data_IF_360434318465
#
_entry.id   IF_360434318465
#
_cell.length_a   1.000
_cell.length_b   1.000
_cell.length_c   1.000
_cell.angle_alpha   90.00
_cell.angle_beta   90.00
_cell.angle_gamma   90.00
#
_symmetry.space_group_name_H-M   'P 1'
#
loop_
_entity.id
_entity.type
_entity.pdbx_description
1 polymer ?
#
# COMPACT_ATOMS: atom_id res chain seq x y z
N UNK A 1 32.75 42.47 -52.17
CA UNK A 1 31.75 41.55 -52.19
C UNK A 1 32.37 41.22 -50.73
N UNK A 2 31.53 41.35 -49.46
CA UNK A 2 31.73 40.50 -48.37
C UNK A 2 30.65 40.93 -47.52
N UNK A 3 30.23 39.84 -47.61
CA UNK A 3 28.83 39.33 -46.77
C UNK A 3 28.93 39.21 -45.30
N UNK A 4 28.51 39.77 -44.38
CA UNK A 4 28.84 40.10 -42.88
C UNK A 4 27.84 38.94 -42.46
N UNK A 5 28.18 37.55 -42.00
CA UNK A 5 26.82 37.16 -41.68
C UNK A 5 26.86 37.12 -40.62
N UNK A 6 25.55 37.40 -39.65
CA UNK A 6 24.95 38.09 -38.36
C UNK A 6 24.67 36.46 -37.80
N UNK A 7 24.92 35.82 -36.89
CA UNK A 7 24.70 34.48 -36.16
C UNK A 7 23.77 34.82 -34.84
N UNK A 8 22.65 34.43 -34.98
CA UNK A 8 21.84 34.96 -33.81
C UNK A 8 22.04 33.76 -33.05
N UNK A 9 22.59 33.68 -31.97
CA UNK A 9 22.19 32.09 -31.08
C UNK A 9 21.35 32.52 -29.84
N UNK A 10 20.24 31.80 -30.23
CA UNK A 10 19.26 31.57 -29.42
C UNK A 10 18.97 30.74 -28.17
N UNK A 11 19.56 31.83 -26.65
CA UNK A 11 19.93 30.93 -25.63
C UNK A 11 18.14 30.01 -25.30
N UNK A 12 18.17 28.98 -25.49
CA UNK A 12 16.86 28.13 -24.78
C UNK A 12 17.39 28.25 -23.37
N UNK A 13 16.76 28.88 -22.51
CA UNK A 13 16.87 28.70 -20.94
C UNK A 13 16.21 27.37 -20.88
N UNK A 14 16.26 26.64 -20.42
CA UNK A 14 15.88 25.44 -19.92
C UNK A 14 15.84 25.70 -18.46
N UNK A 15 14.20 25.92 -17.91
CA UNK A 15 14.09 26.11 -16.45
C UNK A 15 13.85 24.62 -15.93
N UNK A 16 15.45 24.46 -15.47
CA UNK A 16 14.75 22.84 -14.57
C UNK A 16 14.03 22.99 -13.36
N UNK A 17 12.52 22.99 -13.43
CA UNK A 17 12.13 22.91 -12.34
C UNK A 17 12.27 22.01 -11.42
N UNK A 18 13.00 22.69 -10.22
CA UNK A 18 13.41 21.88 -8.84
C UNK A 18 12.20 21.37 -8.51
N UNK A 19 11.92 20.27 -8.40
CA UNK A 19 10.46 19.76 -7.90
C UNK A 19 10.48 19.93 -6.39
N UNK A 20 10.00 20.86 -5.76
CA UNK A 20 10.04 21.14 -3.96
C UNK A 20 9.93 19.50 -3.60
N UNK A 21 10.39 19.45 -2.45
CA UNK A 21 9.75 17.94 -1.57
C UNK A 21 8.33 17.96 -1.64
N UNK A 22 7.32 18.80 -1.37
CA UNK A 22 5.91 19.10 -1.70
C UNK A 22 5.81 18.65 -2.60
N UNK A 23 5.94 19.01 -4.05
CA UNK A 23 5.85 17.92 -5.56
C UNK A 23 6.18 16.56 -5.40
N UNK A 24 6.65 15.74 -4.81
CA UNK A 24 6.98 14.76 -4.28
C UNK A 24 5.72 14.29 -3.61
N UNK A 25 4.91 14.66 -2.73
CA UNK A 25 3.73 14.14 -1.92
C UNK A 25 2.89 13.68 -2.77
N UNK A 26 1.79 13.02 -2.47
CA UNK A 26 0.55 12.77 -2.46
C UNK A 26 -0.36 14.14 -2.09
N UNK A 27 -1.09 14.89 -2.93
CA UNK A 27 -1.78 15.79 -2.82
C UNK A 27 -2.75 15.69 -1.48
N UNK A 28 -2.77 16.50 -0.58
CA UNK A 28 -3.72 16.10 0.66
C UNK A 28 -3.98 17.42 1.23
N UNK A 29 -5.68 16.92 1.82
CA UNK A 29 -6.87 18.64 2.20
C UNK A 29 -7.82 17.88 3.29
N UNK A 30 -7.71 18.43 4.27
CA UNK A 30 -8.59 18.42 4.96
C UNK A 30 -10.12 18.55 4.89
N UNK A 31 -10.61 19.10 3.51
CA UNK A 31 -11.80 20.01 3.55
C UNK A 31 -12.78 18.47 3.42
N UNK A 32 -12.89 17.65 2.47
CA UNK A 32 -12.68 16.22 2.90
C UNK A 32 -12.08 14.96 3.80
N UNK A 33 -12.92 14.13 3.82
CA UNK A 33 -12.27 12.84 3.88
C UNK A 33 -11.10 12.26 2.82
N UNK A 34 -9.43 12.60 3.40
CA UNK A 34 -8.83 12.35 2.28
C UNK A 34 -8.79 10.56 1.29
N UNK A 35 -8.94 10.38 0.40
CA UNK A 35 -8.86 9.15 0.04
C UNK A 35 -7.89 8.68 -0.83
N UNK A 36 -7.98 7.58 -0.89
CA UNK A 36 -6.88 7.37 -1.99
C UNK A 36 -7.53 5.82 -2.71
N UNK A 37 -7.04 5.00 -3.91
CA UNK A 37 -7.30 3.74 -4.61
C UNK A 37 -6.35 3.14 -4.29
N UNK A 38 -6.45 2.25 -3.88
CA UNK A 38 -5.55 0.49 -4.60
C UNK A 38 -6.38 -0.33 -5.10
N UNK A 39 -6.60 -0.61 -6.42
CA UNK A 39 -7.04 -1.65 -7.74
C UNK A 39 -6.69 -2.31 -8.62
N UNK A 40 -7.04 -2.62 -9.32
CA UNK A 40 -6.39 -4.11 -10.39
C UNK A 40 -7.81 -4.31 -11.34
N UNK A 41 -7.46 -4.11 -12.73
CA UNK A 41 -8.12 -4.02 -13.81
C UNK A 41 -7.36 -5.22 -14.94
N UNK A 42 -7.81 -6.39 -15.13
CA UNK A 42 -6.78 -7.36 -16.03
C UNK A 42 -7.00 -6.91 -17.26
N UNK A 43 -7.66 -5.97 -17.23
CA UNK A 43 -8.16 -5.19 -19.00
C UNK A 43 -7.58 -3.98 -18.81
N UNK A 44 -7.90 -2.80 -20.10
CA UNK A 44 -7.68 -1.58 -20.48
C UNK A 44 -9.04 -1.07 -19.27
N UNK A 45 -8.61 0.08 -18.31
CA UNK A 45 -9.59 0.82 -17.76
C UNK A 45 -10.19 1.69 -19.03
N UNK A 46 -11.62 1.76 -19.00
CA UNK A 46 -12.63 2.72 -19.66
C UNK A 46 -11.88 4.20 -19.42
N UNK A 47 -12.94 4.88 -20.45
CA UNK A 47 -12.37 6.53 -20.29
C UNK A 47 -13.16 7.36 -18.49
N UNK A 48 -14.02 6.51 -18.47
CA UNK A 48 -14.96 7.12 -17.31
C UNK A 48 -14.12 6.58 -16.24
N UNK A 49 -13.46 5.25 -16.10
CA UNK A 49 -12.63 4.42 -14.62
C UNK A 49 -11.86 5.39 -14.66
N UNK A 50 -10.75 6.19 -16.16
CA UNK A 50 -9.56 7.25 -16.23
C UNK A 50 -10.14 8.10 -15.30
N UNK A 51 -11.09 8.89 -16.06
CA UNK A 51 -11.47 9.99 -15.31
C UNK A 51 -11.94 9.84 -13.51
N UNK A 52 -12.14 8.82 -13.37
CA UNK A 52 -12.88 8.91 -11.59
C UNK A 52 -11.30 8.02 -10.42
N UNK A 53 -10.53 7.81 -11.62
CA UNK A 53 -9.29 7.30 -10.89
C UNK A 53 -8.49 8.85 -11.11
N UNK A 54 -8.60 9.37 -12.31
CA UNK A 54 -7.39 11.02 -12.01
C UNK A 54 -8.35 12.00 -10.60
N UNK A 55 -9.53 11.36 -9.99
CA UNK A 55 -9.63 12.15 -8.81
C UNK A 55 -8.83 11.97 -7.84
N UNK A 56 -8.21 10.82 -7.62
CA UNK A 56 -7.36 10.29 -6.23
C UNK A 56 -5.98 11.00 -6.40
N UNK A 57 -5.76 11.75 -5.05
CA UNK A 57 -4.43 11.84 -5.31
C UNK A 57 -3.12 10.90 -5.25
N UNK A 58 -3.18 9.45 -4.74
CA UNK A 58 -2.59 8.52 -4.92
C UNK A 58 -3.21 7.29 -4.85
N UNK A 59 -2.83 6.85 -6.19
CA UNK A 59 -2.90 5.59 -7.06
C UNK A 59 -2.16 4.02 -6.74
N UNK A 60 -2.83 2.96 -6.49
CA UNK A 60 -2.08 1.87 -6.36
C UNK A 60 -2.69 0.66 -7.67
N UNK A 61 -1.79 0.62 -8.68
CA UNK A 61 -1.55 -0.33 -9.39
C UNK A 61 -1.45 -1.22 -8.98
N UNK A 62 -2.31 -2.35 -8.90
CA UNK A 62 -2.08 -4.11 -8.39
C UNK A 62 -2.09 -5.27 -9.28
N UNK A 63 -1.02 -6.40 -8.79
CA UNK A 63 -1.05 -7.30 -9.66
C UNK A 63 -2.01 -7.58 -10.47
N UNK A 64 -1.89 -7.72 -12.53
CA UNK A 64 -2.91 -8.27 -13.19
C UNK A 64 -3.09 -7.00 -14.04
N UNK A 65 -2.72 -5.70 -13.54
CA UNK A 65 -3.91 -4.48 -14.39
C UNK A 65 -2.82 -4.37 -15.81
N UNK A 66 -4.06 -4.75 -16.72
CA UNK A 66 -3.84 -4.67 -17.88
C UNK A 66 -3.15 -6.01 -18.41
N UNK A 67 -2.95 -6.92 -17.58
CA UNK A 67 -2.32 -8.15 -18.37
C UNK A 67 -2.45 -8.92 -19.36
N UNK A 68 -3.90 -8.94 -19.43
CA UNK A 68 -4.73 -9.62 -20.46
C UNK A 68 -4.75 -9.16 -21.82
N UNK A 69 -4.75 -7.68 -21.84
CA UNK A 69 -4.95 -7.19 -22.96
C UNK A 69 -3.05 -6.64 -23.37
N UNK A 70 -2.45 -6.24 -22.28
CA UNK A 70 -0.66 -5.43 -22.68
C UNK A 70 0.06 -6.91 -22.69
N UNK A 71 -0.06 -8.21 -22.12
CA UNK A 71 0.72 -9.09 -22.15
C UNK A 71 1.80 -9.64 -20.75
N UNK A 72 1.31 -8.10 -19.57
CA UNK A 72 2.17 -8.14 -18.55
C UNK A 72 1.78 -6.90 -17.46
N UNK A 73 2.07 -7.12 -16.45
CA UNK A 73 1.21 -6.09 -15.19
C UNK A 73 2.07 -4.93 -15.28
N UNK A 74 3.37 -4.61 -16.41
CA UNK A 74 4.46 -3.78 -16.15
C UNK A 74 4.14 -2.90 -17.38
N UNK A 75 3.24 -3.17 -18.46
CA UNK A 75 3.10 -2.40 -19.28
C UNK A 75 1.39 -1.85 -19.24
N UNK A 76 0.81 -2.62 -18.97
CA UNK A 76 -0.43 -2.57 -18.38
C UNK A 76 -0.77 -1.08 -17.07
N UNK A 77 0.22 -1.50 -16.49
CA UNK A 77 0.24 -0.27 -15.26
C UNK A 77 0.75 1.22 -15.70
N UNK A 78 1.74 0.75 -16.77
CA UNK A 78 2.59 2.10 -17.61
C UNK A 78 0.98 2.75 -18.40
N UNK A 79 0.36 2.02 -19.12
CA UNK A 79 -0.37 2.72 -19.70
C UNK A 79 -1.79 3.52 -18.54
N UNK A 80 -2.06 2.66 -17.70
CA UNK A 80 -3.31 3.07 -17.07
C UNK A 80 -2.51 4.35 -16.00
N UNK A 81 -1.56 4.17 -15.94
CA UNK A 81 -0.95 5.94 -15.07
C UNK A 81 -0.48 6.53 -16.27
N UNK A 82 -0.14 6.62 -17.15
CA UNK A 82 -0.33 7.64 -18.44
C UNK A 82 -1.38 7.98 -18.79
N UNK A 83 -2.53 7.09 -18.84
CA UNK A 83 -4.28 7.18 -18.99
C UNK A 83 -4.35 8.49 -17.75
N UNK A 84 -4.43 8.25 -16.53
CA UNK A 84 -4.59 9.17 -15.36
C UNK A 84 -3.89 10.33 -15.06
N UNK A 85 -2.57 10.48 -15.66
CA UNK A 85 -2.16 11.53 -15.37
C UNK A 85 -1.70 12.62 -17.02
N UNK A 86 -2.49 12.26 -17.90
CA UNK A 86 -3.26 13.16 -19.14
C UNK A 86 -4.12 13.79 -18.31
N UNK A 87 -5.18 13.14 -17.66
CA UNK A 87 -6.03 14.34 -17.23
C UNK A 87 -5.47 14.56 -16.00
N UNK A 88 -5.19 13.55 -14.81
CA UNK A 88 -4.31 14.56 -13.31
C UNK A 88 -3.01 14.64 -13.74
N UNK A 89 -1.87 15.41 -13.79
CA UNK A 89 -0.80 15.27 -13.71
C UNK A 89 -0.08 15.23 -12.49
N UNK A 90 -0.94 15.46 -11.10
CA UNK A 90 -0.51 15.33 -9.89
C UNK A 90 -0.61 14.67 -9.11
N UNK A 91 -1.47 13.29 -9.59
CA UNK A 91 -1.52 12.01 -8.80
C UNK A 91 -0.33 11.71 -8.88
N UNK A 92 -0.32 10.76 -7.58
CA UNK A 92 1.07 9.57 -7.58
C UNK A 92 0.38 8.42 -7.89
N UNK A 93 0.84 7.77 -9.01
CA UNK A 93 0.62 6.52 -9.12
C UNK A 93 2.19 5.63 -8.58
N UNK A 94 1.50 4.13 -7.80
CA UNK A 94 2.52 3.42 -7.19
C UNK A 94 2.51 2.23 -8.46
N UNK A 95 3.49 1.29 -8.39
CA UNK A 95 3.32 0.00 -9.23
C UNK A 95 3.65 -0.76 -8.03
N UNK A 96 2.44 -1.64 -8.04
CA UNK A 96 2.63 -2.75 -7.05
C UNK A 96 3.69 -3.68 -7.51
N UNK A 97 4.25 -4.52 -6.22
CA UNK A 97 5.10 -5.41 -5.96
C UNK A 97 5.33 -6.25 -4.70
N UNK A 98 5.39 -7.48 -4.99
CA UNK A 98 5.22 -8.59 -3.55
C UNK A 98 6.99 -9.12 -3.67
N UNK A 99 7.30 -8.73 -2.67
CA UNK A 99 8.93 -8.81 -1.99
C UNK A 99 8.98 -10.28 -2.04
N UNK A 100 7.99 -11.21 -1.69
CA UNK A 100 7.96 -12.79 -1.30
C UNK A 100 7.57 -13.70 -2.17
N UNK A 101 6.07 -13.11 -2.15
CA UNK A 101 5.25 -13.92 -2.92
C UNK A 101 5.44 -13.90 -4.76
N UNK A 102 5.29 -14.97 -5.08
CA UNK A 102 5.14 -14.72 -6.64
C UNK A 102 3.59 -14.84 -7.76
N UNK A 103 3.56 -14.10 -8.13
CA UNK A 103 2.14 -13.80 -8.74
C UNK A 103 2.89 -14.10 -10.41
N UNK A 104 2.01 -14.93 -11.78
CA UNK A 104 2.63 -15.19 -12.76
C UNK A 104 1.94 -14.10 -13.64
N UNK A 105 2.44 -13.16 -13.56
CA UNK A 105 1.19 -11.66 -13.84
C UNK A 105 2.71 -10.58 -14.57
N UNK A 106 3.57 -11.14 -14.67
CA UNK A 106 4.82 -10.04 -15.25
C UNK A 106 5.25 -10.54 -16.10
N UNK A 107 6.06 -9.97 -17.05
CA UNK A 107 6.81 -10.09 -18.42
C UNK A 107 8.31 -10.72 -17.83
N UNK A 108 8.93 -9.92 -16.70
CA UNK A 108 9.42 -10.00 -15.42
C UNK A 108 9.86 -12.15 -15.37
N UNK A 109 8.89 -12.78 -15.46
CA UNK A 109 8.43 -13.89 -14.90
C UNK A 109 9.38 -14.74 -15.27
N UNK A 110 9.15 -14.39 -16.77
CA UNK A 110 10.42 -15.65 -17.77
C UNK A 110 11.57 -15.76 -17.67
N UNK A 111 12.61 -14.30 -16.65
CA UNK A 111 14.25 -14.63 -16.45
C UNK A 111 13.96 -15.34 -15.16
N UNK A 112 13.02 -15.55 -14.49
CA UNK A 112 13.10 -16.64 -13.27
C UNK A 112 13.51 -18.06 -13.77
N UNK A 113 13.23 -18.68 -14.87
CA UNK A 113 12.89 -19.88 -14.96
C UNK A 113 14.83 -20.04 -15.78
N UNK A 114 15.68 -19.23 -15.48
CA UNK A 114 16.62 -19.09 -15.78
C UNK A 114 17.76 -18.72 -14.36
N UNK A 115 16.87 -18.64 -13.26
CA UNK A 115 17.74 -18.60 -12.11
C UNK A 115 17.56 -19.94 -11.17
N UNK A 116 18.77 -20.61 -10.91
CA UNK A 116 18.59 -21.49 -9.89
C UNK A 116 18.02 -21.14 -8.89
N UNK A 117 17.08 -22.28 -8.57
CA UNK A 117 16.78 -22.01 -6.85
C UNK A 117 16.56 -20.62 -6.60
N UNK A 118 15.49 -20.16 -7.91
CA UNK A 118 14.53 -19.18 -7.67
C UNK A 118 13.68 -18.80 -6.31
N UNK A 119 12.74 -19.72 -6.12
CA UNK A 119 12.01 -20.15 -5.08
C UNK A 119 12.23 -21.12 -4.04
N UNK A 120 11.92 -20.68 -2.51
CA UNK A 120 11.75 -21.53 -1.60
C UNK A 120 11.25 -22.84 -1.77
N UNK A 121 11.87 -24.07 -1.20
CA UNK A 121 11.01 -25.46 -1.56
C UNK A 121 11.10 -25.72 -0.24
N UNK A 122 10.25 -26.99 0.15
CA UNK A 122 10.46 -27.42 1.61
C UNK A 122 11.06 -29.03 1.22
N UNK A 123 11.64 -29.42 2.53
CA UNK A 123 12.59 -30.63 1.89
C UNK A 123 12.31 -31.84 1.02
N UNK A 124 10.90 -31.45 0.31
CA UNK A 124 10.71 -32.68 -0.79
C UNK A 124 10.78 -31.87 -1.63
N UNK A 125 11.59 -30.53 -2.05
CA UNK A 125 11.43 -30.07 -3.82
C UNK A 125 10.58 -29.58 -3.79
N UNK A 126 9.23 -29.25 -3.04
CA UNK A 126 7.48 -28.62 -2.88
C UNK A 126 7.93 -27.12 -2.90
N UNK A 127 8.13 -26.21 -4.29
CA UNK A 127 7.55 -24.95 -4.34
C UNK A 127 6.24 -23.73 -3.83
N UNK A 128 5.65 -24.63 -3.99
CA UNK A 128 4.13 -23.75 -3.72
C UNK A 128 4.05 -23.41 -2.18
N UNK A 129 4.24 -22.98 -1.53
CA UNK A 129 4.44 -22.78 -0.02
C UNK A 129 3.76 -22.18 -0.10
N UNK A 130 3.33 -20.94 -0.25
CA UNK A 130 2.02 -19.69 -0.13
C UNK A 130 0.76 -20.42 -0.32
N UNK A 131 0.27 -20.58 0.94
CA UNK A 131 -1.36 -21.43 0.67
C UNK A 131 -1.17 -22.54 0.24
N UNK A 132 -0.43 -22.98 0.28
CA UNK A 132 0.06 -24.77 -0.52
C UNK A 132 -0.40 -24.29 -2.60
N UNK A 133 -0.29 -23.29 -2.88
CA UNK A 133 -0.55 -22.89 -4.13
C UNK A 133 0.19 -21.94 -5.07
N UNK A 134 1.54 -21.52 -4.28
CA UNK A 134 1.69 -20.14 -5.50
C UNK A 134 3.27 -20.19 -4.70
N UNK A 135 4.42 -20.20 -5.27
CA UNK A 135 5.56 -19.75 -4.68
C UNK A 135 6.37 -18.71 -4.21
N UNK A 136 6.92 -19.01 -3.29
CA UNK A 136 7.68 -18.00 -2.83
C UNK A 136 8.88 -17.36 -3.15
N UNK A 137 9.71 -16.42 -3.19
CA UNK A 137 10.84 -16.11 -3.30
C UNK A 137 11.76 -16.51 -3.00
N UNK A 138 13.34 -17.18 -3.38
CA UNK A 138 13.83 -17.03 -1.62
C UNK A 138 15.00 -15.93 -2.32
N UNK A 139 14.92 -15.45 -1.67
CA UNK A 139 15.50 -13.92 -0.96
C UNK A 139 16.86 -14.31 -0.48
N UNK A 140 17.81 -15.61 0.05
CA UNK A 140 18.76 -15.61 0.32
C UNK A 140 19.66 -15.86 -0.97
N UNK A 141 19.34 -15.84 -2.28
CA UNK A 141 19.34 -16.12 -2.92
C UNK A 141 20.22 -14.59 -4.19
N UNK A 142 20.99 -14.34 -4.17
CA UNK A 142 21.72 -13.01 -4.83
C UNK A 142 20.95 -12.89 -5.67
N UNK A 143 20.72 -13.80 -6.95
CA UNK A 143 20.38 -13.82 -8.56
C UNK A 143 18.91 -13.16 -8.26
N UNK A 144 18.19 -13.66 -7.16
CA UNK A 144 16.81 -13.79 -6.90
C UNK A 144 16.46 -12.02 -6.62
N UNK A 145 17.53 -11.67 -5.49
CA UNK A 145 17.44 -10.26 -5.10
C UNK A 145 17.98 -9.19 -6.15
N UNK A 146 19.07 -9.79 -7.13
CA UNK A 146 19.77 -8.58 -8.44
C UNK A 146 18.58 -8.75 -9.45
N UNK A 147 17.79 -9.55 -9.86
CA UNK A 147 16.55 -9.69 -10.50
C UNK A 147 15.33 -8.68 -10.06
N UNK A 148 14.92 -8.68 -8.87
CA UNK A 148 13.71 -8.03 -8.27
C UNK A 148 14.35 -6.92 -8.09
N UNK A 149 15.37 -6.02 -7.69
CA UNK A 149 16.04 -5.15 -7.54
C UNK A 149 15.99 -4.42 -8.96
N UNK A 150 16.51 -5.05 -10.29
CA UNK A 150 16.30 -4.46 -11.47
C UNK A 150 15.45 -4.01 -12.47
N UNK A 151 14.41 -5.02 -11.73
CA UNK A 151 12.49 -4.69 -12.08
C UNK A 151 12.14 -3.37 -11.17
N UNK A 152 12.39 -3.07 -10.01
CA UNK A 152 12.44 -2.14 -9.10
C UNK A 152 12.50 -0.91 -9.59
N UNK A 153 14.26 -0.70 -10.22
CA UNK A 153 14.77 0.22 -10.52
C UNK A 153 14.22 0.94 -11.81
N UNK A 154 13.59 -0.57 -12.78
CA UNK A 154 12.64 -0.17 -13.94
C UNK A 154 11.76 0.85 -13.77
N UNK A 155 10.64 0.51 -12.39
CA UNK A 155 9.30 0.78 -12.06
C UNK A 155 9.74 2.60 -11.69
N UNK A 156 10.72 2.67 -10.92
CA UNK A 156 11.19 3.99 -10.36
C UNK A 156 11.66 4.78 -11.72
N UNK A 157 12.19 4.05 -12.58
CA UNK A 157 12.56 5.61 -13.64
C UNK A 157 12.01 5.95 -14.79
N UNK A 158 10.37 4.84 -14.39
CA UNK A 158 9.43 5.47 -15.18
C UNK A 158 9.06 6.96 -15.33
N UNK A 159 8.12 7.13 -16.51
CA UNK A 159 8.06 8.81 -16.66
C UNK A 159 6.47 8.99 -15.79
N UNK A 160 5.54 7.93 -16.16
CA UNK A 160 4.22 8.20 -15.51
C UNK A 160 4.37 7.23 -14.20
N UNK A 161 5.19 6.19 -13.52
CA UNK A 161 5.00 6.07 -12.32
C UNK A 161 5.91 6.50 -11.21
N UNK A 162 5.24 7.25 -10.35
CA UNK A 162 6.09 7.76 -9.25
C UNK A 162 6.48 7.32 -7.93
N UNK A 163 6.89 6.21 -7.88
CA UNK A 163 7.33 4.83 -6.91
C UNK A 163 6.52 3.63 -7.21
N UNK A 164 6.96 3.00 -6.64
CA UNK A 164 6.83 1.64 -5.68
C UNK A 164 6.01 0.98 -4.25
N UNK A 165 5.16 0.32 -4.44
CA UNK A 165 4.18 -0.30 -3.26
C UNK A 165 4.53 -1.71 -3.19
N UNK A 166 5.27 -1.88 -2.27
CA UNK A 166 6.34 -3.08 -1.64
C UNK A 166 4.84 -4.08 -0.49
N UNK A 167 4.40 -5.10 -1.13
CA UNK A 167 3.60 -6.63 -0.30
C UNK A 167 5.02 -7.41 0.19
N UNK A 168 4.25 -8.01 1.10
CA UNK A 168 4.56 -9.36 1.48
C UNK A 168 5.94 -8.94 2.71
N UNK A 169 5.79 -7.80 3.02
CA UNK A 169 6.97 -7.72 3.92
C UNK A 169 7.07 -7.95 5.13
N UNK A 170 5.65 -8.88 5.59
CA UNK A 170 5.08 -9.08 6.71
C UNK A 170 5.48 -10.58 6.75
N UNK A 171 5.76 -11.49 5.95
CA UNK A 171 5.66 -12.47 5.34
C UNK A 171 7.34 -12.78 5.14
N UNK A 172 8.10 -11.86 4.99
CA UNK A 172 9.72 -12.00 4.82
C UNK A 172 9.68 -11.70 6.17
N UNK A 173 9.35 -11.11 7.03
CA UNK A 173 10.33 -10.46 8.00
C UNK A 173 9.30 -11.53 9.56
N UNK A 174 8.01 -12.03 9.66
CA UNK A 174 7.62 -13.00 10.35
C UNK A 174 8.33 -13.90 10.36
N UNK A 175 9.41 -14.10 11.64
CA UNK A 175 10.57 -15.06 11.59
C UNK A 175 9.25 -17.10 11.76
N UNK A 176 8.44 -16.50 11.97
CA UNK A 176 7.68 -17.89 12.24
C UNK A 176 7.15 -18.40 10.94
N UNK A 177 6.96 -17.11 9.65
CA UNK A 177 6.40 -17.79 8.30
C UNK A 177 7.11 -18.67 7.38
N UNK A 178 6.98 -19.80 7.12
CA UNK A 178 7.24 -20.94 6.37
C UNK A 178 8.28 -21.06 7.01
N UNK A 179 8.69 -20.87 8.03
CA UNK A 179 9.98 -21.69 8.67
C UNK A 179 9.82 -23.18 8.88
N UNK A 180 8.84 -23.40 9.33
CA UNK A 180 8.78 -25.34 9.50
C UNK A 180 8.76 -25.96 8.11
N UNK A 181 8.54 -25.35 6.91
CA UNK A 181 9.08 -25.95 5.47
C UNK A 181 10.00 -25.41 4.97
N UNK A 182 10.58 -24.46 5.27
CA UNK A 182 12.43 -24.33 5.15
C UNK A 182 13.86 -24.72 5.88
N UNK A 183 13.21 -24.32 7.34
CA UNK A 183 14.05 -24.24 8.25
C UNK A 183 14.39 -22.92 8.79
N UNK A 184 15.31 -23.05 9.76
CA UNK A 184 15.64 -22.30 10.35
C UNK A 184 16.13 -20.94 10.16
N UNK A 185 17.70 -21.76 9.28
CA UNK A 185 18.39 -21.60 9.14
C UNK A 185 18.18 -20.14 7.83
N UNK A 186 17.49 -21.26 6.65
CA UNK A 186 17.06 -20.66 5.25
C UNK A 186 16.30 -19.50 5.69
N UNK A 187 15.40 -19.44 6.71
CA UNK A 187 14.33 -18.69 6.96
C UNK A 187 15.17 -16.93 7.30
N UNK A 188 16.24 -17.22 8.05
CA UNK A 188 17.06 -16.23 8.48
C UNK A 188 17.83 -15.49 7.26
N UNK A 189 18.37 -16.64 6.98
CA UNK A 189 18.59 -15.93 5.38
C UNK A 189 17.85 -15.11 4.59
N UNK A 190 16.37 -15.68 4.36
CA UNK A 190 15.75 -15.21 3.72
C UNK A 190 15.63 -13.39 4.19
N UNK A 191 15.22 -13.39 5.90
CA UNK A 191 14.96 -12.29 6.25
C UNK A 191 16.27 -11.05 5.90
N UNK A 192 17.37 -11.73 6.27
CA UNK A 192 18.52 -11.07 5.80
C UNK A 192 18.54 -10.61 4.13
N UNK A 193 18.27 -11.37 3.69
CA UNK A 193 18.08 -10.87 2.05
C UNK A 193 17.07 -9.97 1.60
N UNK A 194 16.15 -9.87 2.75
CA UNK A 194 14.73 -8.95 2.47
C UNK A 194 15.61 -7.60 2.81
N UNK A 195 16.64 -7.70 4.25
CA UNK A 195 16.95 -5.99 4.46
C UNK A 195 17.77 -5.70 3.41
N UNK A 196 18.67 -6.52 3.01
CA UNK A 196 19.68 -6.31 1.81
C UNK A 196 18.91 -5.58 0.52
N UNK A 197 17.60 -6.45 0.00
CA UNK A 197 16.69 -5.89 -0.89
C UNK A 197 15.91 -4.32 -0.76
N UNK A 198 15.68 -4.11 0.69
CA UNK A 198 14.89 -2.72 1.23
C UNK A 198 16.04 -1.83 1.00
N UNK A 199 17.44 -2.03 1.65
CA UNK A 199 18.04 -1.01 1.65
C UNK A 199 18.97 -0.22 0.20
N UNK A 200 18.54 -1.55 -0.77
CA UNK A 200 19.38 -1.26 -2.13
C UNK A 200 17.85 -0.64 -3.21
N UNK A 201 16.48 -1.62 -2.47
CA UNK A 201 15.79 -0.33 -2.51
C UNK A 201 15.72 1.02 -3.09
N UNK A 202 16.07 1.67 -1.61
CA UNK A 202 15.78 3.05 -1.13
C UNK A 202 16.66 3.37 -1.61
N UNK A 203 18.25 3.23 -2.10
CA UNK A 203 19.32 3.36 -2.81
C UNK A 203 19.14 3.35 -4.34
N UNK A 204 18.22 3.00 -4.95
CA UNK A 204 17.55 2.58 -6.35
C UNK A 204 16.53 4.13 -6.28
N UNK A 205 15.54 3.97 -5.37
CA UNK A 205 14.44 4.85 -5.76
C UNK A 205 15.01 6.75 -5.37
N UNK A 206 15.89 6.54 -4.33
CA UNK A 206 16.98 8.07 -4.58
C UNK A 206 15.33 8.79 -3.61
N UNK A 207 15.61 10.36 -4.27
CA UNK A 207 14.82 11.60 -3.29
C UNK A 207 13.39 11.55 -4.39
N UNK A 208 13.52 10.74 -5.52
CA UNK A 208 12.48 11.20 -6.34
C UNK A 208 11.36 10.07 -6.56
N UNK A 209 11.76 8.77 -6.60
CA UNK A 209 10.26 8.12 -6.53
C UNK A 209 9.89 7.78 -4.75
N UNK A 210 8.37 7.71 -4.89
CA UNK A 210 8.17 6.93 -3.72
C UNK A 210 8.15 5.40 -3.34
N UNK A 211 8.80 5.11 -2.27
CA UNK A 211 8.74 4.04 -1.54
C UNK A 211 7.43 3.10 -0.51
N UNK A 212 6.49 2.85 -0.94
CA UNK A 212 5.04 2.73 0.37
C UNK A 212 5.15 1.03 0.44
N UNK A 213 4.90 0.90 1.79
CA UNK A 213 5.00 -1.09 2.10
C UNK A 213 3.61 -0.96 2.98
N UNK A 214 3.74 -2.54 2.92
CA UNK A 214 2.92 -2.87 3.63
C UNK A 214 3.77 -3.45 4.83
N UNK A 215 3.77 -2.59 5.96
CA UNK A 215 5.22 -3.30 6.93
C UNK A 215 4.44 -2.36 8.03
N UNK A 216 3.78 -1.23 8.64
CA UNK A 216 3.08 -1.45 10.00
C UNK A 216 2.18 -2.56 10.28
N UNK A 217 2.14 -2.97 11.21
CA UNK A 217 1.68 -4.38 11.79
C UNK A 217 1.74 -4.65 13.44
N UNK A 218 0.95 -4.39 14.23
CA UNK A 218 1.19 -4.82 15.74
C UNK A 218 1.86 -6.16 15.95
N UNK A 219 1.47 -6.74 15.39
CA UNK A 219 2.55 -8.05 15.79
C UNK A 219 4.02 -8.11 16.02
N UNK A 220 4.60 -7.16 15.31
CA UNK A 220 5.91 -6.63 15.75
C UNK A 220 6.22 -6.43 17.09
N UNK A 221 7.31 -6.39 17.33
CA UNK A 221 8.08 -5.88 18.81
C UNK A 221 7.44 -3.76 18.80
N UNK A 222 8.08 -3.42 17.51
CA UNK A 222 7.76 -1.88 17.64
C UNK A 222 6.54 -1.62 16.37
N UNK A 223 5.50 -2.44 16.49
CA UNK A 223 4.72 -2.47 15.18
C UNK A 223 4.55 -2.48 14.06
N UNK A 224 6.42 -2.30 13.46
CA UNK A 224 6.86 -2.70 12.00
C UNK A 224 7.46 -1.11 12.06
N UNK A 225 7.22 -0.25 12.73
CA UNK A 225 8.05 1.01 13.06
C UNK A 225 9.85 0.60 12.78
N UNK A 226 10.00 -0.31 13.47
CA UNK A 226 11.17 -0.86 13.50
C UNK A 226 11.89 -1.41 11.66
N UNK A 227 10.97 -1.20 10.96
CA UNK A 227 11.47 -0.88 9.90
C UNK A 227 10.92 -0.15 9.02
N UNK A 228 10.73 1.12 9.52
CA UNK A 228 10.14 1.91 8.47
C UNK A 228 10.84 2.90 7.76
N UNK A 229 12.73 3.14 7.81
CA UNK A 229 13.66 3.75 7.86
C UNK A 229 13.54 3.79 6.14
N UNK A 230 13.69 2.70 5.38
CA UNK A 230 13.94 2.76 3.53
C UNK A 230 12.68 3.01 2.82
N UNK A 231 11.29 3.58 3.61
CA UNK A 231 9.76 3.72 3.17
C UNK A 231 9.86 5.56 3.32
N UNK A 232 8.96 5.50 2.78
CA UNK A 232 8.12 6.67 2.75
C UNK A 232 6.69 6.74 3.45
N UNK A 233 6.36 6.08 3.15
CA UNK A 233 4.66 5.65 4.28
C UNK A 233 4.67 3.99 4.18
N UNK A 234 3.63 3.57 4.87
CA UNK A 234 2.68 2.16 5.10
C UNK A 234 1.33 2.35 4.64
N UNK A 235 1.13 1.36 3.91
CA UNK A 235 -0.18 0.51 3.52
C UNK A 235 -0.80 -0.07 4.76
N UNK A 236 -2.32 -0.27 5.20
CA UNK A 236 -2.46 -0.42 6.62
C UNK A 236 -3.52 -1.51 6.01
N UNK A 237 -3.30 -3.17 6.62
CA UNK A 237 -3.87 -4.17 6.18
C UNK A 237 -3.67 -4.84 7.71
N UNK A 238 -4.63 -6.32 7.89
CA UNK A 238 -4.89 -6.49 8.77
C UNK A 238 -4.31 -6.00 10.77
N UNK A 239 -4.95 -4.81 10.44
CA UNK A 239 -5.19 -3.82 11.44
C UNK A 239 -5.95 -4.77 12.72
N UNK A 240 -6.95 -5.23 12.20
CA UNK A 240 -7.91 -5.99 13.56
C UNK A 240 -7.47 -6.92 13.10
N UNK A 241 -6.68 -7.49 14.42
CA UNK A 241 -6.55 -9.01 14.21
C UNK A 241 -5.91 -8.76 16.18
N UNK A 242 -5.94 -10.65 16.17
CA UNK A 242 -5.61 -11.19 17.38
C UNK A 242 -4.20 -12.27 16.71
N UNK A 243 -3.38 -12.26 17.67
CA UNK A 243 -2.04 -13.14 17.34
C UNK A 243 -1.24 -13.11 18.39
N UNK A 244 -0.60 -14.35 18.67
CA UNK A 244 0.60 -14.51 19.68
C UNK A 244 0.12 -13.86 21.17
N UNK A 245 -0.94 -14.04 21.41
CA UNK A 245 -1.36 -14.28 22.96
C UNK A 245 -1.72 -12.61 23.16
N UNK A 246 -1.20 -11.71 21.86
CA UNK A 246 -1.87 -10.57 22.31
C UNK A 246 -3.61 -10.59 21.77
N UNK A 247 -4.28 -9.94 22.47
CA UNK A 247 -5.98 -10.24 22.49
C UNK A 247 -6.19 -8.80 21.27
N UNK A 248 -7.27 -8.77 20.31
CA UNK A 248 -7.63 -8.10 19.54
C UNK A 248 -7.75 -6.53 19.69
N UNK A 249 -8.26 -6.72 20.69
CA UNK A 249 -8.25 -4.99 21.59
C UNK A 249 -6.74 -4.24 21.40
N UNK A 250 -5.67 -5.04 22.10
CA UNK A 250 -4.40 -4.60 22.62
C UNK A 250 -3.79 -4.41 21.19
N UNK A 251 -4.01 -5.28 20.13
CA UNK A 251 -3.32 -5.41 18.89
C UNK A 251 -3.66 -4.27 18.26
N UNK A 252 -4.72 -3.94 18.17
CA UNK A 252 -5.79 -2.70 17.76
C UNK A 252 -4.92 -1.23 18.26
N UNK A 253 -4.99 -1.46 19.63
CA UNK A 253 -4.49 -0.22 20.54
C UNK A 253 -2.75 -0.11 20.16
N UNK A 254 -2.39 -0.62 19.77
CA UNK A 254 -0.52 -0.70 19.81
C UNK A 254 -1.05 -0.51 17.69
N UNK A 255 -1.67 -0.61 17.24
CA UNK A 255 -1.40 -0.32 15.75
C UNK A 255 -2.04 0.79 15.57
N UNK A 256 -2.96 1.38 16.60
CA UNK A 256 -3.15 3.25 16.09
C UNK A 256 -2.57 3.64 16.61
N UNK A 257 -1.63 3.62 17.71
CA UNK A 257 -0.61 4.17 18.24
C UNK A 257 0.70 4.19 17.01
N UNK A 258 0.87 2.91 16.67
CA UNK A 258 1.93 2.94 15.93
C UNK A 258 1.35 4.06 14.08
N UNK A 259 0.09 3.69 13.78
CA UNK A 259 -0.27 4.64 12.84
C UNK A 259 -0.05 6.19 13.04
N UNK A 260 -0.25 6.53 14.21
CA UNK A 260 -0.75 8.12 14.79
C UNK A 260 1.09 8.52 14.22
N UNK A 261 2.00 7.45 15.18
CA UNK A 261 3.60 7.86 15.20
C UNK A 261 3.98 8.26 13.80
N UNK A 262 3.61 7.09 13.06
CA UNK A 262 4.18 7.50 11.33
C UNK A 262 3.70 8.45 11.01
N UNK A 263 2.61 8.65 11.05
CA UNK A 263 1.54 10.03 10.26
C UNK A 263 2.08 11.04 10.83
N UNK A 264 2.49 11.12 12.20
CA UNK A 264 3.27 12.65 12.49
C UNK A 264 4.38 12.68 12.48
N UNK A 265 4.92 11.90 12.13
CA UNK A 265 6.39 11.96 11.65
C UNK A 265 6.49 12.44 10.08
N UNK A 266 5.56 12.47 9.64
CA UNK A 266 5.40 12.63 7.96
C UNK A 266 5.04 11.80 6.86
N UNK A 267 4.87 10.44 7.65
CA UNK A 267 4.57 8.94 6.63
C UNK A 267 3.85 8.99 6.24
N UNK A 268 3.23 8.45 4.52
CA UNK A 268 1.85 8.62 4.25
C UNK A 268 1.87 7.18 4.55
N UNK A 269 0.01 7.20 5.17
CA UNK A 269 -0.38 6.06 5.81
C UNK A 269 -1.83 6.15 4.72
N UNK A 270 -1.79 4.68 3.73
CA UNK A 270 -2.34 4.39 2.73
C UNK A 270 -3.63 3.41 3.71
N UNK A 271 -4.53 3.89 4.63
CA UNK A 271 -5.73 3.14 5.22
C UNK A 271 -6.34 2.49 4.48
N UNK A 272 -6.37 1.14 4.52
CA UNK A 272 -7.73 0.19 3.91
C UNK A 272 -7.73 -0.83 4.90
N UNK A 273 -8.94 -1.12 4.45
CA UNK A 273 -10.13 -1.59 5.52
C UNK A 273 -11.34 -2.23 4.77
N UNK A 274 -11.24 -3.76 5.01
CA UNK A 274 -12.42 -4.46 4.08
C UNK A 274 -13.75 -4.25 4.79
N UNK A 275 -14.52 -4.49 3.87
CA UNK A 275 -15.83 -4.97 4.25
C UNK A 275 -16.11 -6.00 4.85
N UNK A 276 -15.19 -7.07 4.70
CA UNK A 276 -15.72 -7.98 5.59
C UNK A 276 -15.35 -8.14 6.63
N UNK A 277 -15.38 -9.54 7.98
CA UNK A 277 -14.35 -10.02 8.75
C UNK A 277 -12.92 -9.82 8.31
N UNK A 278 -12.59 -10.02 9.77
CA UNK A 278 -11.71 -9.90 10.17
C UNK A 278 -10.58 -10.38 9.31
N UNK A 279 -9.32 -9.47 8.54
CA UNK A 279 -8.69 -10.57 7.37
C UNK A 279 -7.56 -11.38 8.21
N UNK A 280 -7.64 -12.36 8.00
CA UNK A 280 -6.97 -13.86 8.75
C UNK A 280 -6.22 -13.83 7.82
N UNK A 281 -4.79 -13.38 8.35
CA UNK A 281 -3.69 -13.78 7.51
C UNK A 281 -3.19 -14.81 7.61
N UNK A 282 -2.89 -15.62 6.42
CA UNK A 282 -2.17 -16.72 5.71
C UNK A 282 -0.93 -17.16 6.62
N UNK A 283 -0.82 -16.24 7.58
CA UNK A 283 0.76 -16.41 8.03
C UNK A 283 0.72 -17.14 9.39
N UNK A 284 -1.02 -17.07 9.92
CA UNK A 284 -1.04 -17.75 11.45
C UNK A 284 -1.50 -18.85 11.19
N UNK A 285 -1.27 -20.03 12.02
CA UNK A 285 -1.56 -21.93 11.76
C UNK A 285 -2.98 -22.24 12.38
N UNK A 286 -3.65 -21.07 12.97
CA UNK A 286 -4.98 -20.95 13.80
C UNK A 286 -5.14 -20.19 13.39
N UNK A 287 -7.10 -20.03 13.16
CA UNK A 287 -7.95 -19.42 12.86
C UNK A 287 -7.96 -18.65 13.73
N UNK A 288 -8.22 -17.13 13.87
CA UNK A 288 -8.37 -16.48 14.91
C UNK A 288 -9.83 -16.48 15.57
N UNK A 289 -9.79 -16.89 16.58
CA UNK A 289 -11.44 -17.40 17.43
C UNK A 289 -11.70 -15.69 18.03
N UNK A 290 -11.17 -14.88 17.65
CA UNK A 290 -11.52 -13.77 18.73
C UNK A 290 -12.25 -12.36 18.23
N UNK A 291 -12.86 -12.33 17.02
CA UNK A 291 -14.43 -11.99 16.89
C UNK A 291 -15.24 -12.64 15.60
N UNK A 292 -16.58 -12.94 16.03
CA UNK A 292 -16.94 -13.13 14.43
C UNK A 292 -17.88 -12.25 14.61
N UNK A 293 -17.66 -10.87 15.16
CA UNK A 293 -19.17 -10.00 14.93
C UNK A 293 -19.19 -9.54 14.03
N UNK A 294 -20.48 -10.18 13.31
CA UNK A 294 -21.36 -9.58 11.99
C UNK A 294 -21.50 -8.03 12.25
N UNK A 295 -21.33 -7.18 11.82
CA UNK A 295 -21.96 -5.62 12.07
C UNK A 295 -23.10 -5.76 11.01
N UNK A 296 -23.68 -4.47 12.25
CA UNK A 296 -25.62 -4.93 11.93
C UNK A 296 -25.53 -4.23 10.62
N UNK A 297 -24.91 -3.73 9.83
CA UNK A 297 -25.03 -3.49 8.13
C UNK A 297 -23.33 -3.01 7.85
N UNK A 298 -23.60 -3.00 6.58
CA UNK A 298 -22.56 -2.62 5.47
C UNK A 298 -21.75 -1.16 6.19
N UNK A 299 -22.92 -0.33 5.99
CA UNK A 299 -22.94 0.78 6.63
C UNK A 299 -22.31 1.10 7.66
N UNK A 300 -22.57 0.21 8.78
CA UNK A 300 -22.12 0.05 9.90
C UNK A 300 -20.56 -0.05 9.93
N UNK A 301 -20.23 -1.11 9.42
CA UNK A 301 -19.22 -1.78 8.77
C UNK A 301 -18.31 -0.14 8.47
N UNK A 302 -18.93 0.27 7.25
CA UNK A 302 -18.38 1.16 6.64
C UNK A 302 -17.97 2.67 8.28
N UNK A 303 -19.17 3.01 8.59
CA UNK A 303 -18.80 4.22 10.02
C UNK A 303 -17.71 3.41 10.48
N UNK A 304 -17.58 2.39 11.21
CA UNK A 304 -16.58 1.87 11.85
C UNK A 304 -15.16 2.00 11.79
N UNK A 305 -14.95 1.81 10.18
CA UNK A 305 -14.31 1.50 9.25
C UNK A 305 -13.39 3.38 9.38
N UNK A 306 -14.24 4.01 8.67
CA UNK A 306 -14.15 5.36 8.50
C UNK A 306 -13.66 6.24 9.67
N UNK A 307 -14.54 6.33 11.03
CA UNK A 307 -14.32 6.39 12.66
C UNK A 307 -12.40 5.87 12.67
N UNK A 308 -12.26 4.85 12.54
CA UNK A 308 -11.08 4.14 12.85
C UNK A 308 -9.76 5.00 12.34
N UNK A 309 -10.16 5.07 10.74
CA UNK A 309 -9.26 5.94 9.73
C UNK A 309 -9.20 7.49 10.40
N UNK A 310 -10.01 7.80 11.02
CA UNK A 310 -10.13 9.48 11.11
C UNK A 310 -9.67 9.29 12.98
N UNK A 311 -9.77 8.49 13.87
CA UNK A 311 -8.78 8.31 15.08
C UNK A 311 -7.40 8.54 14.65
N UNK A 312 -6.86 7.69 13.55
CA UNK A 312 -5.54 7.34 13.27
C UNK A 312 -4.94 8.70 11.87
N UNK A 313 -5.70 9.20 11.63
CA UNK A 313 -5.25 10.23 10.24
C UNK A 313 -4.45 11.36 10.54
N UNK A 314 -3.46 11.42 10.17
CA UNK A 314 -2.32 13.01 10.12
C UNK A 314 -2.08 13.63 8.89
N UNK A 315 -1.45 14.41 8.74
CA UNK A 315 -1.09 15.20 7.09
C UNK A 315 -1.04 13.71 6.84
N UNK A 316 -1.30 13.54 5.36
CA UNK A 316 -0.68 12.42 4.18
C UNK A 316 -1.23 11.28 4.76
N UNK A 317 -2.21 11.07 5.23
CA UNK A 317 -3.17 9.98 5.88
C UNK A 317 -4.06 9.99 4.93
N UNK A 318 -4.58 8.83 3.68
CA UNK A 318 -5.69 8.74 2.85
C UNK A 318 -6.15 6.78 3.11
N UNK A 319 -7.67 7.33 3.10
CA UNK A 319 -8.56 6.17 3.42
C UNK A 319 -9.17 5.15 2.20
N UNK A 320 -9.10 4.42 2.12
CA UNK A 320 -9.99 2.98 0.96
C UNK A 320 -10.78 2.08 2.11
N UNK A 321 -11.84 2.14 1.67
CA UNK A 321 -12.78 0.90 1.87
C UNK A 321 -12.83 0.40 0.66
N UNK A 322 -12.73 -1.31 1.20
CA UNK A 322 -12.34 -2.23 0.33
C UNK A 322 -13.51 -3.49 0.23
N UNK A 323 -13.63 -4.09 -0.67
CA UNK A 323 -14.47 -5.28 -1.03
C UNK A 323 -13.20 -6.15 -2.06
N UNK A 324 -12.11 -5.91 -1.70
CA UNK A 324 -11.09 -6.66 -2.41
C UNK A 324 -10.54 -5.56 -3.52
N UNK A 325 -9.24 -5.41 -4.22
CA UNK A 325 -8.61 -4.58 -5.47
C UNK A 325 -9.76 -4.88 -6.79
N UNK A 326 -9.94 -5.95 -7.21
CA UNK A 326 -10.17 -6.31 -8.20
C UNK A 326 -11.84 -5.79 -9.11
N UNK A 327 -11.77 -5.15 -9.75
CA UNK A 327 -12.54 -4.45 -10.47
C UNK A 327 -13.22 -4.53 -11.60
N UNK A 328 -12.30 -5.85 -12.47
CA UNK A 328 -13.68 -6.70 -13.33
C UNK A 328 -14.79 -7.44 -13.42
N UNK A 329 -15.49 -6.83 -14.85
CA UNK A 329 -16.59 -7.60 -14.59
C UNK A 329 -17.68 -7.26 -13.72
N UNK A 330 -17.76 -6.14 -12.83
CA UNK A 330 -18.39 -5.32 -12.32
C UNK A 330 -18.38 -6.08 -10.61
N UNK A 331 -17.57 -6.92 -10.80
CA UNK A 331 -17.04 -7.96 -9.23
C UNK A 331 -17.55 -7.18 -8.06
N UNK A 332 -16.70 -5.65 -7.58
CA UNK A 332 -16.64 -4.77 -6.35
C UNK A 332 -17.86 -4.07 -6.59
N UNK A 333 -18.50 -4.00 -5.28
CA UNK A 333 -20.16 -3.36 -4.56
C UNK A 333 -19.67 -1.86 -4.77
N UNK A 334 -17.88 -1.20 -4.60
CA UNK A 334 -17.87 0.08 -4.05
C UNK A 334 -17.53 0.67 -5.30
N UNK A 335 -16.69 0.09 -6.20
CA UNK A 335 -16.27 0.43 -7.49
C UNK A 335 -16.86 1.81 -7.89
N UNK A 336 -16.26 2.94 -8.29
CA UNK A 336 -17.56 3.93 -8.74
C UNK A 336 -18.55 4.56 -7.79
N UNK A 337 -18.61 3.85 -6.78
CA UNK A 337 -19.66 4.30 -6.29
C UNK A 337 -19.85 5.63 -5.51
N UNK A 338 -20.69 5.91 -5.28
CA UNK A 338 -21.29 7.54 -4.55
C UNK A 338 -21.05 6.75 -2.94
N UNK A 339 -20.44 7.26 -2.57
CA UNK A 339 -20.73 7.41 -0.75
C UNK A 339 -20.67 9.10 -0.40
N UNK A 340 -21.66 8.95 0.65
CA UNK A 340 -22.21 10.61 0.60
C UNK A 340 -20.79 10.97 1.60
N UNK A 341 -20.63 10.51 2.86
CA UNK A 341 -19.51 10.83 3.84
C UNK A 341 -18.20 11.15 3.02
N UNK A 342 -17.71 10.47 1.82
CA UNK A 342 -16.78 11.35 1.49
C UNK A 342 -16.98 12.60 0.89
N UNK A 343 -17.70 13.40 1.01
CA UNK A 343 -18.36 14.72 0.40
C UNK A 343 -18.51 15.62 1.67
N UNK A 344 -18.61 15.08 2.98
CA UNK A 344 -19.22 15.79 4.10
C UNK A 344 -17.65 16.21 4.06
N UNK A 345 -17.82 17.91 4.33
CA UNK A 345 -16.70 18.85 4.92
C UNK A 345 -16.27 17.85 6.57
N UNK A 346 -14.75 17.94 6.16
CA UNK A 346 -14.69 17.39 7.78
C UNK A 346 -14.02 18.23 8.06
N UNK A 347 -13.31 19.17 7.48
CA UNK A 347 -11.89 20.25 8.45
C UNK A 347 -10.57 19.79 9.13
N UNK A 348 -9.71 20.69 9.46
CA UNK A 348 -8.54 20.19 9.98
C UNK A 348 -8.96 19.39 11.51
N UNK A 349 -8.28 18.07 11.89
CA UNK A 349 -8.53 17.96 13.46
C UNK A 349 -8.17 19.33 14.31
N UNK A 350 -8.72 19.55 15.65
CA UNK A 350 -8.57 20.68 16.35
C UNK A 350 -7.41 19.89 17.49
N UNK A 351 -7.42 18.72 17.68
CA UNK A 351 -6.25 18.19 18.14
C UNK A 351 -6.09 16.73 18.05
N UNK A 352 -4.93 16.14 18.74
CA UNK A 352 -4.58 14.46 19.08
C UNK A 352 -5.83 13.74 18.92
N UNK A 353 -6.26 12.30 18.75
CA UNK A 353 -6.96 11.90 19.19
C UNK A 353 -6.95 11.28 21.13
N UNK A 354 -8.07 11.52 21.55
CA UNK A 354 -8.05 11.27 23.31
C UNK A 354 -8.02 9.56 23.41
N UNK A 355 -7.43 9.01 24.82
CA UNK A 355 -8.07 7.73 24.90
C UNK A 355 -7.87 7.45 26.02
N UNK A 356 -9.34 6.88 26.67
CA UNK A 356 -9.73 6.57 28.43
C UNK A 356 -9.86 4.83 27.89
N UNK A 357 -9.02 4.17 28.35
CA UNK A 357 -9.66 2.59 28.25
C UNK A 357 -9.18 2.02 26.99
N UNK A 358 -10.17 1.59 26.39
CA UNK A 358 -9.83 0.91 24.62
C UNK A 358 -10.83 2.20 23.89
N UNK A 359 -11.81 3.13 23.99
CA UNK A 359 -12.57 4.36 23.51
C UNK A 359 -11.71 5.48 23.63
N UNK A 360 -11.67 5.46 21.68
CA UNK A 360 -10.57 6.92 21.51
C UNK A 360 -11.45 8.00 21.16
N UNK A 361 -11.51 9.39 21.25
CA UNK A 361 -11.89 10.39 20.58
C UNK A 361 -11.28 11.24 19.72
N UNK A 362 -11.86 12.08 19.16
CA UNK A 362 -11.31 13.19 17.93
C UNK A 362 -12.09 13.86 17.49
N UNK A 363 -11.75 15.37 17.49
CA UNK A 363 -12.56 16.23 17.23
C UNK A 363 -12.11 16.96 16.00
N UNK A 364 -12.82 17.01 15.00
CA UNK A 364 -12.32 18.22 13.75
C UNK A 364 -12.97 19.16 13.66
N UNK A 365 -13.14 19.64 13.15
CA UNK A 365 -13.88 21.17 12.65
C UNK A 365 -15.34 21.22 12.55
N UNK A 366 -15.48 20.03 11.79
CA UNK A 366 -17.25 19.86 11.27
C UNK A 366 -17.07 18.12 11.59
N UNK A 367 -16.84 17.67 12.29
CA UNK A 367 -17.08 16.28 12.35
C UNK A 367 -16.34 15.67 13.98
N UNK A 368 -17.31 15.27 14.98
CA UNK A 368 -16.21 14.29 16.50
C UNK A 368 -16.73 12.97 15.86
N UNK A 369 -15.83 12.62 16.34
CA UNK A 369 -15.31 10.64 16.23
C UNK A 369 -15.34 9.92 17.41
N UNK A 370 -16.00 9.11 17.59
CA UNK A 370 -15.74 8.05 18.78
C UNK A 370 -15.44 7.00 18.13
N UNK A 371 -14.65 5.98 19.21
CA UNK A 371 -14.69 4.68 18.43
C UNK A 371 -14.46 3.87 19.75
N UNK A 372 -15.02 2.72 20.14
CA UNK A 372 -14.49 1.69 21.03
C UNK A 372 -14.13 0.94 20.46
N UNK A 373 -13.17 0.33 20.26
CA UNK A 373 -12.23 -1.14 19.90
C UNK A 373 -12.40 -2.77 20.53
N UNK A 374 -12.94 -2.32 21.89
CA UNK A 374 -12.99 -3.38 22.30
C UNK A 374 -14.93 -3.45 22.16
N UNK A 375 -15.42 -3.40 22.64
CA UNK A 375 -16.95 -3.40 22.00
C UNK A 375 -17.41 -3.16 20.42
N UNK A 376 -16.31 -2.76 19.40
CA UNK A 376 -16.50 -3.12 17.57
C UNK A 376 -17.78 -1.77 17.46
N UNK A 377 -17.94 -0.52 18.48
CA UNK A 377 -18.34 0.00 18.27
C UNK A 377 -17.93 1.88 17.75
N UNK A 378 -18.85 2.46 16.87
CA UNK A 378 -18.56 3.71 16.11
C UNK A 378 -19.40 4.81 16.31
N UNK A 379 -18.78 5.94 16.29
CA UNK A 379 -19.90 7.20 15.71
C UNK A 379 -19.17 8.17 14.99
N UNK A 380 -19.63 8.43 14.26
CA UNK A 380 -19.42 9.57 13.70
C UNK A 380 -20.42 10.98 13.37
N UNK A 381 -20.18 11.83 14.14
CA UNK A 381 -21.35 13.38 14.39
C UNK A 381 -20.72 14.48 13.55
N UNK A 382 -21.39 14.46 12.37
CA UNK A 382 -21.28 15.36 11.11
C UNK A 382 -21.56 17.24 11.71
N UNK A 383 -20.98 17.97 12.42
CA UNK A 383 -21.29 19.20 12.34
C UNK A 383 -21.75 20.04 11.19
N UNK A 384 -22.99 20.68 10.63
CA UNK A 384 -23.32 21.50 9.62
C UNK A 384 -22.50 22.74 9.82
#
# INVERSE_FOLDING_TARGET
MNTLKIALSAILSITTYSASFADRLPDFSWDTVPRYMHVRKATSFTPQEVEYLASFPLITFEKTTGAKEFGGTEVGTWKAAKAVKAINPRTKVLYYRNILVHYSAYAADAQLASIPDAFLSDQKGNTKLVRGKVPAYDLSNPAVQDWWLTHAKQACGSEYIDGIFVDGNIKALEHGYLKRQVGDAKKTAVEQGYHHIMKQLRAIAGTESLVVSNIIRARFTDAGLEYMEPFDGSYIEGFEHAVGGMSRKEYMAKGIAAIQSAAQSGKIIAFTIGQGSYADTDMDMEASQDSTKEFASPNNRFTYALALFLICAEKHSYFMFSDGYGVDNGRSKYWMKDIPEYQYPLGAPTGEATREGYVYQREFQHASVTVDIEQETSEIVWKQ
#
